data_IF_472683264171
#
_entry.id   IF_472683264171
#
_cell.length_a   1.000
_cell.length_b   1.000
_cell.length_c   1.000
_cell.angle_alpha   90.00
_cell.angle_beta   90.00
_cell.angle_gamma   90.00
#
_symmetry.space_group_name_H-M   'P 1'
#
loop_
_entity.id
_entity.type
_entity.pdbx_description
1 polymer ?
#
# COMPACT_ATOMS: atom_id res chain seq x y z
N UNK A 1 -84.38 23.47 74.58
CA UNK A 1 -83.05 22.49 74.35
C UNK A 1 -82.69 22.57 72.66
N UNK A 2 -81.62 22.58 72.43
CA UNK A 2 -80.55 22.55 71.56
C UNK A 2 -81.19 22.98 70.04
N UNK A 3 -80.82 23.68 69.04
CA UNK A 3 -79.96 23.87 68.74
C UNK A 3 -79.42 23.10 67.55
N UNK A 4 -79.68 23.47 66.41
CA UNK A 4 -78.57 23.40 64.94
C UNK A 4 -79.25 24.00 63.86
N UNK A 5 -78.71 25.62 63.97
CA UNK A 5 -78.35 25.78 62.50
C UNK A 5 -77.29 25.43 62.03
N UNK A 6 -77.70 24.63 61.28
CA UNK A 6 -76.47 24.08 60.54
C UNK A 6 -75.40 24.54 59.29
N UNK A 7 -74.22 25.22 59.49
CA UNK A 7 -73.39 25.84 58.51
C UNK A 7 -73.07 24.99 57.41
N UNK A 8 -73.42 25.55 56.16
CA UNK A 8 -73.22 24.82 55.12
C UNK A 8 -71.61 26.12 54.84
N UNK A 9 -70.60 25.42 55.19
CA UNK A 9 -69.27 26.19 54.24
C UNK A 9 -69.44 26.01 53.10
N UNK A 10 -69.11 27.12 52.10
CA UNK A 10 -69.26 26.62 50.83
C UNK A 10 -67.72 26.01 50.39
N UNK A 11 -68.11 24.87 49.17
CA UNK A 11 -67.22 24.45 48.63
C UNK A 11 -66.30 25.44 47.32
N UNK A 12 -66.78 26.55 47.39
CA UNK A 12 -66.02 27.72 46.45
C UNK A 12 -64.74 27.66 47.12
N UNK A 13 -64.33 27.99 48.23
CA UNK A 13 -62.97 28.74 49.03
C UNK A 13 -61.87 27.48 48.44
N UNK A 14 -62.15 26.52 48.34
CA UNK A 14 -61.36 25.30 48.36
C UNK A 14 -60.66 24.75 47.09
N UNK A 15 -61.87 25.72 45.94
CA UNK A 15 -61.28 25.19 44.83
C UNK A 15 -60.43 26.34 44.27
N UNK A 16 -60.76 27.74 44.76
CA UNK A 16 -60.03 29.45 45.17
C UNK A 16 -58.77 29.08 45.09
N UNK A 17 -58.36 28.11 46.07
CA UNK A 17 -56.99 28.41 47.16
C UNK A 17 -56.34 27.00 46.10
N UNK A 18 -56.69 26.04 45.71
CA UNK A 18 -55.79 25.12 44.93
C UNK A 18 -55.21 25.72 43.33
N UNK A 19 -56.23 26.48 42.55
CA UNK A 19 -55.94 27.47 41.29
C UNK A 19 -55.01 28.50 41.62
N UNK A 20 -55.01 29.32 42.90
CA UNK A 20 -53.85 29.98 43.03
C UNK A 20 -52.33 29.46 43.32
N UNK A 21 -52.44 28.37 44.28
CA UNK A 21 -50.91 27.83 44.53
C UNK A 21 -50.50 27.06 43.29
N UNK A 22 -51.27 26.33 42.05
CA UNK A 22 -50.85 25.50 41.01
C UNK A 22 -50.51 26.53 39.98
N UNK A 23 -51.33 27.83 40.16
CA UNK A 23 -50.54 28.73 39.18
C UNK A 23 -49.26 29.62 39.47
N UNK A 24 -49.31 29.88 40.80
CA UNK A 24 -48.33 30.38 41.36
C UNK A 24 -46.43 29.05 41.28
N UNK A 25 -46.67 27.80 41.21
CA UNK A 25 -45.79 27.29 41.16
C UNK A 25 -45.30 26.81 39.57
N UNK A 26 -46.12 26.95 38.68
CA UNK A 26 -45.71 27.08 37.43
C UNK A 26 -44.83 28.19 37.04
N UNK A 27 -45.52 29.48 37.59
CA UNK A 27 -44.46 30.74 37.51
C UNK A 27 -43.29 30.46 38.39
N UNK A 28 -43.37 30.23 38.85
CA UNK A 28 -41.91 30.34 39.79
C UNK A 28 -40.88 29.20 39.11
N UNK A 29 -41.23 28.05 38.94
CA UNK A 29 -40.45 26.99 38.60
C UNK A 29 -39.95 27.32 36.99
N UNK A 30 -40.92 28.14 36.48
CA UNK A 30 -40.56 28.59 34.95
C UNK A 30 -39.24 29.76 35.04
N UNK A 31 -39.61 30.18 35.99
CA UNK A 31 -38.24 31.83 35.87
C UNK A 31 -37.28 31.70 36.72
N UNK A 32 -37.13 30.90 37.81
CA UNK A 32 -36.43 30.06 38.47
C UNK A 32 -35.46 29.08 37.87
N UNK A 33 -36.47 28.01 37.09
CA UNK A 33 -35.34 27.09 36.42
C UNK A 33 -34.91 27.96 35.39
N UNK A 34 -35.47 29.03 34.52
CA UNK A 34 -34.70 29.12 33.74
C UNK A 34 -33.51 30.50 33.56
N UNK A 35 -33.63 31.01 34.89
CA UNK A 35 -32.41 31.42 35.30
C UNK A 35 -31.44 30.58 36.38
N UNK A 36 -31.73 29.27 36.22
CA UNK A 36 -30.88 28.38 36.29
C UNK A 36 -30.37 27.22 35.20
N UNK A 37 -31.21 27.07 34.62
CA UNK A 37 -30.68 26.40 32.87
C UNK A 37 -30.22 27.62 31.90
N UNK A 38 -30.38 28.64 32.39
CA UNK A 38 -29.38 29.98 31.82
C UNK A 38 -28.09 29.66 32.01
N UNK A 39 -27.82 29.41 33.46
CA UNK A 39 -26.15 29.41 34.39
C UNK A 39 -25.87 27.98 33.79
N UNK A 40 -26.31 26.35 34.01
CA UNK A 40 -26.02 25.82 33.03
C UNK A 40 -25.66 25.72 31.58
N UNK A 41 -26.53 26.20 30.49
CA UNK A 41 -26.30 26.56 29.43
C UNK A 41 -24.61 27.43 29.29
N UNK A 42 -24.37 27.84 29.87
CA UNK A 42 -22.65 29.04 30.02
C UNK A 42 -22.29 27.92 30.09
N UNK A 43 -21.99 26.82 31.38
CA UNK A 43 -21.68 26.16 31.68
C UNK A 43 -21.09 25.23 30.87
N UNK A 44 -22.39 24.87 30.33
CA UNK A 44 -21.93 23.46 28.80
C UNK A 44 -21.87 24.07 27.63
N UNK A 45 -22.03 25.45 27.28
CA UNK A 45 -21.28 26.10 25.79
C UNK A 45 -19.54 26.28 25.90
N UNK A 46 -19.54 26.00 27.55
CA UNK A 46 -17.84 26.51 27.68
C UNK A 46 -17.14 25.20 27.72
N UNK A 47 -17.55 24.23 28.03
CA UNK A 47 -17.64 22.46 28.14
C UNK A 47 -17.40 22.29 26.40
N UNK A 48 -18.39 22.66 25.51
CA UNK A 48 -18.32 22.57 24.02
C UNK A 48 -17.39 22.64 23.42
N UNK A 49 -16.97 24.34 23.75
CA UNK A 49 -15.45 24.86 23.36
C UNK A 49 -13.85 23.94 23.67
N UNK A 50 -14.41 23.84 24.98
CA UNK A 50 -12.91 22.68 25.56
C UNK A 50 -13.40 21.33 24.87
N UNK A 51 -13.92 20.49 24.54
CA UNK A 51 -14.33 19.48 23.93
C UNK A 51 -13.73 19.60 22.19
N UNK A 52 -14.59 20.87 21.60
CA UNK A 52 -13.52 21.43 20.49
C UNK A 52 -11.83 21.29 20.34
N UNK A 53 -11.83 21.80 21.06
CA UNK A 53 -10.01 21.94 21.57
C UNK A 53 -9.49 20.60 21.53
N UNK A 54 -9.81 19.70 22.43
CA UNK A 54 -9.76 18.68 22.46
C UNK A 54 -9.63 17.57 21.43
N UNK A 55 -10.83 17.84 21.30
CA UNK A 55 -11.06 16.98 19.75
C UNK A 55 -10.30 17.19 18.60
N UNK A 56 -10.31 18.15 18.56
CA UNK A 56 -9.14 19.12 17.28
C UNK A 56 -7.56 18.75 17.35
N UNK A 57 -7.29 18.80 18.55
CA UNK A 57 -6.10 18.23 19.08
C UNK A 57 -6.34 16.44 19.22
N UNK A 58 -6.99 16.11 19.36
CA UNK A 58 -6.95 14.48 18.96
C UNK A 58 -7.07 14.04 17.35
N UNK A 59 -7.87 14.43 17.08
CA UNK A 59 -7.87 14.77 15.17
C UNK A 59 -6.70 14.45 15.05
N UNK A 60 -5.95 16.06 15.24
CA UNK A 60 -5.09 16.50 14.52
C UNK A 60 -3.70 15.45 14.67
N UNK A 61 -3.12 15.11 16.01
CA UNK A 61 -2.10 13.97 16.36
C UNK A 61 -2.90 12.50 14.99
N UNK A 62 -4.16 12.30 15.81
CA UNK A 62 -4.77 11.37 14.73
C UNK A 62 -4.73 11.27 13.57
N UNK A 63 -4.72 12.09 12.54
CA UNK A 63 -4.55 12.84 11.34
C UNK A 63 -2.59 12.62 10.87
N UNK A 64 -1.98 12.98 11.97
CA UNK A 64 -0.65 13.17 11.57
C UNK A 64 -0.12 11.83 11.60
N UNK A 65 -0.80 10.75 12.38
CA UNK A 65 -0.04 9.27 12.66
C UNK A 65 -0.82 8.47 11.36
N UNK A 66 -1.96 8.38 10.75
CA UNK A 66 -2.85 8.12 9.59
C UNK A 66 -2.32 8.50 8.51
N UNK A 67 -1.80 9.57 8.18
CA UNK A 67 -0.65 10.03 7.60
C UNK A 67 0.64 9.63 6.43
N UNK A 68 1.32 9.50 8.06
CA UNK A 68 2.37 8.79 8.14
C UNK A 68 2.21 6.90 7.59
N UNK A 69 1.00 6.43 8.30
CA UNK A 69 1.29 5.16 7.82
C UNK A 69 0.73 5.42 6.23
N UNK A 70 0.18 5.72 5.65
CA UNK A 70 -0.70 6.14 4.45
C UNK A 70 0.87 6.18 3.28
N UNK A 71 1.82 7.06 4.16
CA UNK A 71 3.26 7.18 2.85
C UNK A 71 4.27 6.30 3.08
N UNK A 72 3.94 5.53 4.35
CA UNK A 72 4.84 4.18 4.69
C UNK A 72 4.20 3.07 3.29
N UNK A 73 2.66 3.18 3.56
CA UNK A 73 2.45 2.10 2.25
C UNK A 73 2.30 2.61 1.09
N UNK A 74 2.74 3.54 0.75
CA UNK A 74 3.48 4.08 -0.81
C UNK A 74 4.66 3.99 -1.09
N UNK A 75 5.76 3.84 -0.14
CA UNK A 75 7.01 3.88 0.25
C UNK A 75 7.15 2.41 -0.24
N UNK A 76 6.33 1.26 0.32
CA UNK A 76 6.22 -0.29 -0.02
C UNK A 76 5.97 -0.42 -1.15
N UNK A 77 5.33 0.33 -2.04
CA UNK A 77 4.63 -0.05 -3.25
C UNK A 77 5.46 0.49 -4.15
N UNK A 78 6.56 1.77 -4.17
CA UNK A 78 7.35 2.02 -5.09
C UNK A 78 8.85 0.95 -4.90
N UNK A 79 9.41 0.32 -3.73
CA UNK A 79 9.63 -0.34 -3.41
C UNK A 79 9.53 -1.38 -3.89
N UNK A 80 8.14 -2.50 -4.28
CA UNK A 80 8.14 -3.56 -4.67
C UNK A 80 8.08 -3.17 -6.59
N UNK A 81 7.47 -2.21 -6.98
CA UNK A 81 7.76 -1.93 -8.32
C UNK A 81 9.58 -1.61 -8.75
N UNK A 82 10.03 -1.17 -7.84
CA UNK A 82 11.52 -0.92 -7.87
C UNK A 82 12.10 -3.12 -8.07
N UNK A 83 11.84 -3.43 -7.17
CA UNK A 83 11.83 -4.99 -7.33
C UNK A 83 11.76 -5.98 -8.53
N UNK A 84 10.51 -5.58 -9.09
CA UNK A 84 10.05 -5.80 -10.11
C UNK A 84 11.13 -5.92 -11.36
N UNK A 85 11.09 -4.23 -11.41
CA UNK A 85 12.06 -3.92 -12.52
C UNK A 85 13.25 -4.66 -12.36
N UNK A 86 14.34 -5.20 -11.37
CA UNK A 86 15.32 -5.20 -11.11
C UNK A 86 15.33 -6.37 -11.41
N UNK A 87 13.99 -7.07 -11.22
CA UNK A 87 13.79 -8.86 -11.35
C UNK A 87 14.14 -9.00 -13.17
N UNK A 88 12.49 -7.87 -13.98
CA UNK A 88 12.78 -8.06 -15.00
C UNK A 88 14.52 -7.70 -15.93
N UNK A 89 15.27 -7.03 -15.68
CA UNK A 89 16.73 -6.98 -15.85
C UNK A 89 17.44 -8.33 -15.34
N UNK A 90 17.44 -9.06 -14.24
CA UNK A 90 18.53 -9.50 -13.91
C UNK A 90 17.63 -11.38 -15.05
N UNK A 91 16.41 -11.47 -15.46
CA UNK A 91 15.79 -12.00 -16.00
C UNK A 91 16.35 -12.22 -17.55
N UNK A 92 16.49 -10.67 -18.32
CA UNK A 92 16.87 -10.43 -19.46
C UNK A 92 18.20 -10.96 -19.31
N UNK A 93 19.27 -10.81 -18.15
CA UNK A 93 20.58 -10.89 -18.28
C UNK A 93 21.06 -12.56 -18.33
N UNK A 94 20.06 -13.24 -17.53
CA UNK A 94 19.92 -14.55 -17.59
C UNK A 94 20.10 -14.87 -19.11
N UNK A 95 18.59 -14.80 -19.38
CA UNK A 95 18.13 -15.06 -20.84
C UNK A 95 19.43 -14.36 -22.15
N UNK A 96 19.96 -13.80 -21.71
CA UNK A 96 21.09 -13.58 -22.74
C UNK A 96 22.65 -14.17 -22.14
N UNK A 97 22.72 -14.58 -20.99
CA UNK A 97 23.48 -15.41 -20.36
C UNK A 97 23.69 -16.72 -20.58
N UNK A 98 22.31 -17.43 -21.14
CA UNK A 98 21.97 -18.74 -21.63
C UNK A 98 22.20 -18.70 -23.32
N UNK A 99 22.04 -17.83 -23.80
CA UNK A 99 22.33 -17.71 -25.59
C UNK A 99 23.93 -16.85 -25.47
N UNK A 100 24.43 -16.20 -25.37
CA UNK A 100 25.92 -16.23 -25.12
C UNK A 100 27.05 -17.91 -25.30
N UNK A 101 27.38 -18.75 -24.52
CA UNK A 101 27.70 -19.66 -24.69
C UNK A 101 28.01 -20.39 -26.14
N UNK A 102 26.64 -20.34 -26.91
CA UNK A 102 26.65 -21.30 -27.98
C UNK A 102 27.54 -20.28 -29.35
N UNK A 103 26.90 -18.87 -29.33
CA UNK A 103 27.78 -18.23 -30.63
C UNK A 103 29.30 -17.87 -30.36
N UNK A 104 29.52 -17.83 -28.97
CA UNK A 104 31.01 -17.44 -28.57
C UNK A 104 32.02 -18.78 -28.76
N UNK A 105 31.05 -20.25 -28.25
CA UNK A 105 31.69 -21.58 -28.22
C UNK A 105 31.99 -21.66 -30.08
N UNK A 106 31.23 -21.41 -30.77
CA UNK A 106 31.33 -21.39 -32.47
C UNK A 106 31.84 -20.70 -32.62
N UNK A 107 32.25 -19.14 -32.31
CA UNK A 107 33.36 -18.73 -32.74
C UNK A 107 34.58 -19.20 -32.43
N UNK A 108 35.28 -19.55 -30.90
CA UNK A 108 36.44 -19.91 -30.99
C UNK A 108 36.60 -21.14 -31.63
N UNK A 109 35.50 -22.39 -31.95
CA UNK A 109 35.25 -23.53 -32.70
C UNK A 109 36.18 -23.26 -33.93
N UNK A 110 35.35 -22.16 -34.80
CA UNK A 110 35.70 -21.63 -35.97
C UNK A 110 37.31 -21.23 -36.25
N UNK A 111 37.66 -20.44 -34.95
CA UNK A 111 39.12 -20.05 -35.13
C UNK A 111 40.34 -21.17 -35.04
N UNK A 112 39.93 -22.41 -34.29
CA UNK A 112 40.45 -23.60 -34.01
C UNK A 112 40.47 -24.11 -35.18
N UNK A 113 39.63 -24.58 -36.07
CA UNK A 113 39.24 -24.62 -37.07
C UNK A 113 40.15 -24.46 -38.36
N UNK A 114 40.19 -22.87 -38.53
CA UNK A 114 41.02 -22.18 -39.60
C UNK A 114 42.41 -22.66 -38.89
N UNK A 115 43.20 -22.37 -37.71
CA UNK A 115 43.96 -23.23 -37.17
C UNK A 115 45.00 -24.26 -37.66
N UNK A 116 43.70 -24.85 -37.33
CA UNK A 116 43.89 -26.38 -37.81
C UNK A 116 44.30 -27.30 -39.33
N UNK A 117 43.31 -25.98 -40.08
CA UNK A 117 43.23 -26.43 -41.36
C UNK A 117 44.82 -25.24 -42.36
N UNK A 118 45.30 -24.15 -41.07
CA UNK A 118 46.51 -23.50 -41.71
C UNK A 118 48.01 -24.47 -41.74
N UNK A 119 47.80 -25.19 -40.00
CA UNK A 119 48.71 -26.73 -39.65
C UNK A 119 48.64 -27.43 -40.46
N UNK A 120 47.63 -28.45 -41.19
CA UNK A 120 47.41 -29.21 -41.79
C UNK A 120 48.34 -29.00 -43.16
N UNK A 121 48.00 -27.64 -43.84
CA UNK A 121 48.15 -27.34 -45.10
C UNK A 121 49.83 -27.26 -45.02
N UNK A 122 50.43 -26.85 -43.95
CA UNK A 122 51.91 -27.08 -43.73
C UNK A 122 52.61 -27.92 -43.57
N UNK A 123 51.69 -29.08 -43.08
CA UNK A 123 52.07 -30.31 -42.59
C UNK A 123 52.50 -31.13 -43.98
N UNK A 124 50.90 -30.86 -45.11
CA UNK A 124 50.82 -31.55 -46.53
C UNK A 124 52.38 -31.29 -47.04
N UNK A 125 52.73 -30.31 -47.46
CA UNK A 125 53.88 -29.92 -47.85
C UNK A 125 55.23 -31.03 -47.30
N UNK A 126 55.13 -31.45 -46.46
CA UNK A 126 56.03 -32.32 -45.84
C UNK A 126 55.90 -33.71 -45.60
N UNK A 127 54.80 -34.72 -46.32
CA UNK A 127 54.04 -35.78 -45.88
C UNK A 127 54.27 -36.64 -47.50
N UNK A 128 54.18 -37.88 -47.47
CA UNK A 128 54.50 -38.57 -48.83
C UNK A 128 53.50 -38.78 -49.26
N UNK A 129 52.76 -38.92 -50.66
CA UNK A 129 51.56 -38.71 -51.27
C UNK A 129 50.62 -39.56 -51.29
N UNK A 130 50.68 -40.51 -49.89
CA UNK A 130 49.88 -41.39 -49.13
C UNK A 130 49.30 -41.34 -48.39
N UNK A 131 49.86 -40.23 -47.45
CA UNK A 131 49.63 -39.51 -46.50
C UNK A 131 49.00 -38.32 -46.85
N UNK A 132 49.20 -37.47 -47.58
CA UNK A 132 48.78 -35.92 -48.08
C UNK A 132 47.02 -36.32 -48.48
N UNK A 133 46.56 -37.71 -49.22
CA UNK A 133 45.27 -38.48 -49.43
C UNK A 133 44.42 -38.46 -47.79
N UNK A 134 45.24 -38.47 -47.08
CA UNK A 134 44.77 -39.15 -45.97
C UNK A 134 44.47 -37.48 -44.91
N UNK A 135 45.10 -36.52 -44.96
CA UNK A 135 44.90 -35.27 -44.67
C UNK A 135 44.31 -34.79 -45.44
N UNK A 136 43.91 -34.88 -47.24
CA UNK A 136 43.14 -33.84 -47.78
C UNK A 136 41.61 -34.82 -47.05
N UNK A 137 41.30 -36.10 -46.93
CA UNK A 137 40.19 -36.36 -45.72
C UNK A 137 39.40 -36.03 -44.70
N UNK A 138 41.03 -35.07 -43.67
CA UNK A 138 40.59 -34.61 -42.39
C UNK A 138 40.16 -33.01 -42.83
N UNK A 139 40.65 -32.35 -43.58
CA UNK A 139 40.63 -30.96 -44.36
C UNK A 139 39.12 -30.83 -45.10
N UNK A 140 38.64 -31.80 -45.71
CA UNK A 140 37.39 -32.18 -45.78
C UNK A 140 36.19 -32.50 -44.79
N UNK A 141 36.62 -33.72 -43.91
CA UNK A 141 36.13 -33.12 -42.80
C UNK A 141 35.84 -31.63 -42.02
N UNK A 142 36.99 -31.19 -41.34
CA UNK A 142 36.98 -29.70 -40.83
C UNK A 142 36.13 -28.99 -41.75
N UNK A 143 36.27 -28.94 -42.45
CA UNK A 143 34.75 -27.83 -43.41
C UNK A 143 33.86 -28.08 -43.20
N UNK A 144 33.78 -29.30 -43.66
CA UNK A 144 32.07 -29.65 -43.31
C UNK A 144 31.57 -29.35 -41.86
N UNK A 145 32.39 -29.55 -40.84
CA UNK A 145 32.10 -29.15 -39.09
C UNK A 145 32.02 -27.58 -39.01
N UNK A 146 32.65 -26.54 -39.77
CA UNK A 146 32.80 -25.58 -39.83
C UNK A 146 31.30 -25.05 -40.55
N UNK A 147 31.05 -25.69 -41.56
CA UNK A 147 29.97 -25.64 -41.98
C UNK A 147 28.64 -25.26 -41.27
N UNK A 148 28.62 -27.13 -40.53
CA UNK A 148 27.54 -26.46 -39.79
C UNK A 148 27.48 -25.88 -38.42
N UNK A 149 28.41 -25.76 -38.01
CA UNK A 149 28.61 -24.17 -36.64
C UNK A 149 27.67 -22.95 -36.98
N UNK A 150 28.07 -22.21 -38.63
CA UNK A 150 27.63 -21.39 -39.18
C UNK A 150 26.25 -21.40 -39.68
N UNK A 151 25.21 -22.65 -39.41
CA UNK A 151 23.94 -22.27 -39.86
C UNK A 151 23.49 -22.71 -38.06
#
# INVERSE_FOLDING_TARGET
MSAASEKVHQIEDYQKKGETEGQNFAEGIGESAQKDMGKVAVIISFMAIVLLVVFFYGLNQNLSNLATEVKDLQGVRGQVETLNTQMTTVDNRLVELEKLPIRTRNIIMDGMIDEMTQKANYISQQLTPEEQAKLAQVQDLLKDVQSGLQK
#
